data_IF_116822269124
#
_entry.id   IF_116822269124
#
_cell.length_a   1.000
_cell.length_b   1.000
_cell.length_c   1.000
_cell.angle_alpha   90.00
_cell.angle_beta   90.00
_cell.angle_gamma   90.00
#
_symmetry.space_group_name_H-M   'P 1'
#
loop_
_entity.id
_entity.type
_entity.pdbx_description
1 polymer ?
#
# COMPACT_ATOMS: atom_id res chain seq x y z
N UNK A 1 -12.78 6.44 12.04
CA UNK A 1 -12.74 7.06 10.38
C UNK A 1 -10.84 7.50 10.12
N UNK A 2 -11.03 6.65 9.23
CA UNK A 2 -9.16 6.66 8.34
C UNK A 2 -9.10 8.07 7.74
N UNK A 3 -8.12 8.53 8.05
CA UNK A 3 -7.68 9.76 7.37
C UNK A 3 -6.22 9.92 6.42
N UNK A 4 -5.74 8.80 6.84
CA UNK A 4 -4.58 8.03 6.07
C UNK A 4 -4.34 7.03 5.86
N UNK A 5 -4.27 6.65 4.94
CA UNK A 5 -3.67 4.85 4.91
C UNK A 5 -2.44 5.06 3.92
N UNK A 6 -1.79 4.17 4.48
CA UNK A 6 -0.55 3.93 3.90
C UNK A 6 -0.07 2.25 3.11
N UNK A 7 0.11 2.32 2.33
CA UNK A 7 0.34 0.29 1.59
C UNK A 7 1.83 0.68 1.48
N UNK A 8 2.36 -0.52 1.53
CA UNK A 8 3.27 -1.15 1.15
C UNK A 8 2.93 -1.72 -0.24
N UNK A 9 4.11 -1.48 -1.22
CA UNK A 9 4.34 -2.47 -2.51
C UNK A 9 5.55 -3.25 -2.99
N UNK A 10 5.27 -4.00 -3.42
CA UNK A 10 6.69 -4.46 -4.01
C UNK A 10 6.49 -5.41 -5.20
N UNK A 11 5.94 -4.59 -6.07
CA UNK A 11 5.39 -4.68 -7.53
C UNK A 11 5.65 -6.35 -7.81
N UNK A 12 4.36 -7.08 -7.06
CA UNK A 12 3.57 -7.94 -7.39
C UNK A 12 2.63 -7.99 -7.26
N UNK A 13 1.52 -9.38 -7.79
CA UNK A 13 0.41 -9.35 -7.99
C UNK A 13 -0.65 -9.26 -6.73
N UNK A 14 -0.17 -9.24 -5.40
CA UNK A 14 -0.80 -8.82 -4.32
C UNK A 14 -0.90 -7.19 -4.11
N UNK A 15 -0.14 -6.36 -4.95
CA UNK A 15 -0.42 -5.07 -5.07
C UNK A 15 -1.61 -4.42 -5.92
N UNK A 16 -2.23 -5.40 -6.88
CA UNK A 16 -3.23 -4.91 -7.85
C UNK A 16 -4.73 -5.67 -6.90
N UNK A 17 -4.09 -6.72 -6.13
CA UNK A 17 -5.27 -7.24 -5.23
C UNK A 17 -5.37 -6.30 -4.26
N UNK A 18 -4.51 -5.56 -3.36
CA UNK A 18 -5.07 -4.34 -2.22
C UNK A 18 -5.24 -3.19 -2.78
N UNK A 19 -4.46 -3.01 -4.09
CA UNK A 19 -5.26 -1.54 -4.67
C UNK A 19 -6.15 -1.81 -4.98
N UNK A 20 -7.35 -2.52 -5.52
CA UNK A 20 -8.44 -2.88 -5.79
C UNK A 20 -9.37 -2.80 -4.43
N UNK A 21 -9.06 -3.39 -3.50
CA UNK A 21 -9.93 -2.61 -2.08
C UNK A 21 -9.53 -1.40 -1.79
N UNK A 22 -8.40 -0.93 -1.55
CA UNK A 22 -8.30 0.28 -0.80
C UNK A 22 -8.40 1.46 -1.48
N UNK A 23 -8.58 1.46 -2.90
CA UNK A 23 -9.43 2.78 -3.68
C UNK A 23 -10.51 3.15 -3.33
N UNK A 24 -11.70 2.33 -3.21
CA UNK A 24 -13.10 2.56 -3.15
C UNK A 24 -13.10 3.13 -1.23
N UNK A 25 -12.11 2.07 -0.18
CA UNK A 25 -12.47 2.28 0.83
C UNK A 25 -12.05 4.12 1.32
N UNK A 26 -10.86 4.51 0.17
CA UNK A 26 -10.33 5.74 0.69
C UNK A 26 -11.24 6.76 -0.13
N UNK A 27 -12.12 6.66 -0.81
CA UNK A 27 -13.20 7.26 -1.73
C UNK A 27 -14.25 7.34 -0.50
N UNK A 28 -14.77 6.70 -0.35
CA UNK A 28 -15.59 6.33 0.79
C UNK A 28 -15.55 7.54 2.09
N UNK A 29 -14.58 7.53 2.60
CA UNK A 29 -13.80 7.70 3.61
C UNK A 29 -13.04 9.17 3.76
N UNK A 30 -12.53 9.70 1.98
CA UNK A 30 -11.76 10.80 2.47
C UNK A 30 -10.76 10.75 2.56
N UNK A 31 -10.06 9.52 2.81
CA UNK A 31 -8.46 9.46 3.62
C UNK A 31 -7.70 9.48 2.17
N UNK A 32 -6.21 9.89 2.36
CA UNK A 32 -5.33 10.05 1.87
C UNK A 32 -4.57 8.60 1.45
N UNK A 33 -4.51 8.00 0.15
CA UNK A 33 -3.43 6.87 -0.08
C UNK A 33 -2.19 7.48 -0.21
N UNK A 34 -1.46 6.68 0.87
CA UNK A 34 0.24 6.72 0.92
C UNK A 34 0.85 5.74 -0.11
N UNK A 35 1.47 5.10 -0.91
CA UNK A 35 1.82 4.86 -1.71
C UNK A 35 3.34 4.57 -1.58
N UNK A 36 3.97 3.67 -1.05
CA UNK A 36 5.40 2.88 -0.38
C UNK A 36 5.91 2.22 -1.41
N UNK A 37 7.16 2.15 -2.61
CA UNK A 37 7.32 0.98 -2.69
C UNK A 37 8.06 1.09 -1.36
N UNK A 38 8.75 -0.54 -1.04
CA UNK A 38 9.73 -1.19 -0.41
C UNK A 38 10.31 -2.01 -1.36
N UNK A 39 11.79 -1.55 -1.02
CA UNK A 39 13.12 -2.30 -2.01
C UNK A 39 13.03 -3.26 -1.22
N UNK A 40 12.83 -4.60 -2.23
CA UNK A 40 13.22 -6.15 -1.67
C UNK A 40 14.26 -6.59 -1.63
N UNK A 41 14.69 -7.21 -1.31
CA UNK A 41 16.57 -8.12 -1.28
C UNK A 41 17.36 -8.83 0.13
N UNK A 42 18.34 -9.11 0.09
CA UNK A 42 19.14 -9.49 0.81
C UNK A 42 19.27 -9.17 1.97
N UNK A 43 19.77 -7.58 1.61
CA UNK A 43 20.09 -6.71 2.66
C UNK A 43 18.90 -6.11 3.38
N UNK A 44 17.61 -5.88 2.77
CA UNK A 44 16.36 -5.34 3.25
C UNK A 44 15.93 -6.32 3.98
N UNK A 45 16.29 -7.69 4.04
CA UNK A 45 15.77 -8.62 5.06
C UNK A 45 16.39 -8.80 5.72
N UNK A 46 17.82 -8.43 5.91
CA UNK A 46 19.14 -8.68 7.17
C UNK A 46 19.29 -7.73 7.62
N UNK A 47 19.21 -6.09 7.67
CA UNK A 47 19.58 -5.20 8.65
C UNK A 47 19.44 -5.27 9.67
#
# INVERSE_FOLDING_TARGET
MYRHILIPLENGDADETILGHIKPLARMTGAKLLLVHVADGWVARNF
#
